data_IF_564986089787
#
_entry.id   IF_564986089787
#
_cell.length_a   1.000
_cell.length_b   1.000
_cell.length_c   1.000
_cell.angle_alpha   90.00
_cell.angle_beta   90.00
_cell.angle_gamma   90.00
#
_symmetry.space_group_name_H-M   'P 1'
#
loop_
_entity.id
_entity.type
_entity.pdbx_description
1 polymer ?
#
# COMPACT_ATOMS: atom_id res chain seq x y z
N UNK A 1 -5.09 -10.61 16.40
CA UNK A 1 -3.49 -10.37 16.19
C UNK A 1 -2.68 -9.70 15.34
N UNK A 2 -2.57 -8.90 15.86
CA UNK A 2 -1.67 -7.82 14.53
C UNK A 2 -0.77 -8.28 13.31
N UNK A 3 -1.70 -7.76 12.04
CA UNK A 3 -0.40 -8.03 11.18
C UNK A 3 0.89 -8.31 11.04
N UNK A 4 1.25 -6.55 12.00
CA UNK A 4 2.86 -6.37 11.87
C UNK A 4 3.92 -7.49 13.12
N UNK A 5 2.98 -8.32 13.60
CA UNK A 5 3.61 -9.17 14.28
C UNK A 5 4.37 -10.31 13.19
N UNK A 6 3.42 -10.11 12.24
CA UNK A 6 4.00 -11.66 11.03
C UNK A 6 4.66 -11.09 9.98
N UNK A 7 4.95 -9.46 10.00
CA UNK A 7 5.93 -9.07 9.35
C UNK A 7 7.07 -9.10 10.17
N UNK A 8 7.19 -8.68 11.34
CA UNK A 8 8.29 -8.77 12.05
C UNK A 8 8.46 -10.03 12.18
N UNK A 9 8.15 -11.05 12.15
CA UNK A 9 8.67 -12.71 12.53
C UNK A 9 9.73 -12.97 10.85
N UNK A 10 9.01 -12.48 9.83
CA UNK A 10 9.76 -12.55 8.42
C UNK A 10 10.98 -12.08 8.85
N UNK A 11 11.54 -10.52 9.05
CA UNK A 11 12.04 -9.89 9.27
C UNK A 11 13.08 -10.61 10.38
N UNK A 12 12.64 -10.56 11.44
CA UNK A 12 13.44 -11.24 12.45
C UNK A 12 14.75 -12.40 12.34
N UNK A 13 14.24 -13.22 10.80
CA UNK A 13 15.11 -14.57 10.62
C UNK A 13 16.39 -13.92 9.91
N UNK A 14 16.05 -12.57 9.36
CA UNK A 14 17.14 -12.33 8.54
C UNK A 14 18.29 -10.93 9.13
N UNK A 15 17.89 -10.06 9.85
CA UNK A 15 19.07 -9.58 10.38
C UNK A 15 19.97 -9.99 11.44
N UNK A 16 21.05 -10.89 10.98
CA UNK A 16 21.71 -11.89 11.83
C UNK A 16 23.46 -11.95 10.58
N UNK A 17 23.69 -10.80 9.83
CA UNK A 17 25.12 -10.57 9.42
C UNK A 17 25.37 -9.02 8.96
N UNK A 18 26.05 -8.21 9.05
CA UNK A 18 26.28 -7.07 9.43
C UNK A 18 27.36 -6.71 8.00
N UNK A 19 27.56 -5.39 7.65
CA UNK A 19 28.62 -5.03 7.03
C UNK A 19 28.17 -3.27 6.21
N UNK A 20 29.36 -2.93 6.15
CA UNK A 20 29.50 -1.31 6.12
C UNK A 20 29.67 -0.71 4.50
N UNK A 21 29.49 0.26 4.10
CA UNK A 21 29.81 0.91 2.81
C UNK A 21 28.95 0.99 1.46
N UNK A 22 29.34 2.10 0.72
CA UNK A 22 29.60 3.18 0.67
C UNK A 22 29.11 4.24 -0.42
N UNK A 23 28.90 5.64 0.11
CA UNK A 23 28.40 6.42 -1.14
C UNK A 23 28.88 6.86 -2.68
N UNK A 24 28.10 6.68 -3.40
CA UNK A 24 28.87 7.48 -4.54
C UNK A 24 27.88 8.40 -5.15
N UNK A 25 27.78 9.11 -5.49
CA UNK A 25 27.82 10.51 -5.97
C UNK A 25 26.84 10.03 -7.73
N UNK A 26 26.21 10.34 -8.40
CA UNK A 26 25.14 10.60 -9.42
C UNK A 26 24.45 11.61 -9.90
N UNK A 27 24.68 12.12 -11.10
CA UNK A 27 24.29 13.27 -11.23
C UNK A 27 22.55 13.42 -11.44
N UNK A 28 21.84 14.21 -11.28
CA UNK A 28 20.46 15.01 -11.06
C UNK A 28 20.16 14.97 -12.75
N UNK A 29 19.92 14.31 -13.35
CA UNK A 29 18.42 14.27 -13.50
C UNK A 29 17.23 13.97 -12.10
N UNK A 30 16.48 15.27 -12.48
CA UNK A 30 15.42 15.46 -11.20
C UNK A 30 14.77 14.65 -11.22
N UNK A 31 15.20 13.36 -10.77
CA UNK A 31 13.92 11.99 -10.81
C UNK A 31 12.37 12.68 -9.91
N UNK A 32 11.35 12.50 -10.73
CA UNK A 32 10.50 13.01 -10.10
C UNK A 32 9.99 11.46 -8.66
N UNK A 33 10.59 12.23 -7.72
CA UNK A 33 10.53 11.61 -6.57
C UNK A 33 8.77 10.93 -6.15
N UNK A 34 7.90 12.24 -6.68
CA UNK A 34 6.61 11.66 -6.49
C UNK A 34 5.81 10.49 -7.32
N UNK A 35 6.56 10.73 -8.71
CA UNK A 35 6.14 9.92 -9.29
C UNK A 35 6.78 8.41 -9.53
N UNK A 36 8.07 8.37 -8.47
CA UNK A 36 8.60 7.02 -8.02
C UNK A 36 7.64 6.62 -7.30
N UNK A 37 7.52 7.18 -6.20
CA UNK A 37 6.72 7.01 -4.91
C UNK A 37 5.24 6.15 -5.53
N UNK A 38 4.04 6.51 -6.38
CA UNK A 38 3.18 6.07 -7.03
C UNK A 38 3.46 4.67 -7.59
N UNK A 39 4.62 4.66 -8.05
CA UNK A 39 5.15 3.45 -8.77
C UNK A 39 5.39 2.82 -8.08
N UNK A 40 6.11 2.84 -6.61
CA UNK A 40 5.85 1.72 -5.37
C UNK A 40 4.62 1.64 -4.77
N UNK A 41 4.14 2.82 -4.88
CA UNK A 41 2.25 2.41 -4.36
C UNK A 41 0.90 1.26 -5.12
N UNK A 42 1.38 1.57 -6.53
CA UNK A 42 1.17 0.86 -7.37
C UNK A 42 1.31 -0.86 -7.44
N UNK A 43 3.07 -1.21 -7.27
CA UNK A 43 2.88 -2.53 -7.12
C UNK A 43 3.10 -3.17 -5.50
N UNK A 44 2.82 -1.99 -4.66
CA UNK A 44 1.76 -2.64 -3.52
C UNK A 44 0.69 -2.40 -3.28
N UNK A 45 0.27 -1.54 -3.28
CA UNK A 45 -1.34 -2.10 -3.83
C UNK A 45 -1.56 -2.89 -4.47
N UNK A 46 -0.99 -3.50 -6.07
CA UNK A 46 -1.69 -4.51 -6.54
C UNK A 46 -1.59 -5.77 -5.89
N UNK A 47 -0.18 -5.90 -5.31
CA UNK A 47 -0.09 -7.24 -4.61
C UNK A 47 -0.57 -7.47 -3.43
N UNK A 48 -0.95 -6.77 -2.94
CA UNK A 48 -1.68 -6.64 -1.73
C UNK A 48 -3.00 -6.45 -1.78
N UNK A 49 -4.00 -6.32 -2.83
CA UNK A 49 -5.20 -6.20 -2.75
C UNK A 49 -6.01 -5.08 -2.72
N UNK A 50 -4.98 -4.10 -2.36
CA UNK A 50 -5.48 -3.13 -1.29
C UNK A 50 -6.89 -2.43 -1.93
N UNK A 51 -7.06 -2.15 -2.72
CA UNK A 51 -8.77 -2.18 -3.17
C UNK A 51 -9.46 -2.98 -2.49
N UNK A 52 -9.42 -4.37 -2.61
CA UNK A 52 -9.96 -5.12 -1.94
C UNK A 52 -10.22 -4.61 -0.07
N UNK A 53 -9.07 -4.15 0.11
CA UNK A 53 -9.16 -3.87 1.99
C UNK A 53 -9.68 -2.79 1.53
N UNK A 54 -9.96 -1.91 1.13
CA UNK A 54 -10.68 -0.25 1.43
C UNK A 54 -11.68 -0.57 0.99
N UNK A 55 -12.46 -1.75 0.03
CA UNK A 55 -13.71 -2.11 -0.23
C UNK A 55 -14.31 -2.77 1.12
N UNK A 56 -13.38 -3.36 1.70
CA UNK A 56 -13.94 -4.32 2.83
C UNK A 56 -14.18 -3.45 3.72
N UNK A 57 -13.04 -2.50 4.28
CA UNK A 57 -13.07 -1.20 5.18
C UNK A 57 -14.11 -0.20 5.65
N UNK A 58 -14.72 0.02 4.08
CA UNK A 58 -16.04 0.38 3.89
C UNK A 58 -17.27 -0.08 3.74
N UNK A 59 -17.28 -1.02 4.12
CA UNK A 59 -18.53 -2.35 4.33
C UNK A 59 -18.74 -2.47 5.73
N UNK A 60 -17.42 -2.50 6.92
CA UNK A 60 -18.01 -2.10 8.24
C UNK A 60 -18.60 -1.12 9.13
N UNK A 61 -19.84 -1.80 9.92
CA UNK A 61 -20.56 -0.25 10.66
C UNK A 61 -19.60 1.13 10.73
N UNK A 62 -18.75 0.82 11.19
CA UNK A 62 -17.90 2.48 11.69
C UNK A 62 -17.30 2.61 10.37
N UNK A 63 -16.49 1.99 9.04
CA UNK A 63 -16.46 3.08 7.66
C UNK A 63 -17.33 2.93 6.94
N UNK A 64 -18.03 2.92 7.00
CA UNK A 64 -19.45 2.84 6.59
C UNK A 64 -20.33 4.46 7.14
N UNK A 65 -20.05 4.40 8.73
CA UNK A 65 -20.56 5.77 9.34
C UNK A 65 -19.49 6.59 9.30
N UNK A 66 -18.26 6.42 9.37
CA UNK A 66 -17.11 7.49 8.96
C UNK A 66 -16.79 8.01 7.19
N UNK A 67 -17.20 7.32 6.41
CA UNK A 67 -17.45 7.92 4.77
C UNK A 67 -18.59 8.61 5.12
N UNK A 68 -19.73 8.88 5.58
CA UNK A 68 -21.32 9.53 5.59
C UNK A 68 -21.34 10.57 6.37
N UNK A 69 -20.38 10.62 7.69
CA UNK A 69 -20.59 11.37 8.73
C UNK A 69 -21.90 11.03 9.41
N UNK A 70 -22.49 9.76 9.29
CA UNK A 70 -23.37 9.70 10.23
C UNK A 70 -23.85 8.05 9.59
N UNK A 71 -24.96 7.71 10.20
CA UNK A 71 -25.13 6.25 9.91
C UNK A 71 -25.75 6.14 8.83
N UNK A 72 -25.94 5.15 7.71
CA UNK A 72 -26.24 4.81 6.57
C UNK A 72 -28.10 4.76 6.96
N UNK A 73 -28.95 4.83 6.01
CA UNK A 73 -30.61 4.42 6.04
C UNK A 73 -30.67 3.01 6.36
N UNK A 74 -31.49 2.53 7.32
CA UNK A 74 -31.83 1.06 7.30
C UNK A 74 -31.82 0.64 6.12
N UNK A 75 -31.54 -0.13 5.63
CA UNK A 75 -31.89 -1.40 4.40
C UNK A 75 -31.37 -0.41 2.83
N UNK A 76 -30.58 0.22 3.20
CA UNK A 76 -29.75 0.85 2.25
C UNK A 76 -28.63 0.76 1.77
N UNK A 77 -27.78 -0.37 2.93
CA UNK A 77 -26.19 -1.11 2.92
C UNK A 77 -25.61 -1.29 1.72
N UNK A 78 -26.41 -1.75 1.02
CA UNK A 78 -25.95 -2.40 -0.38
C UNK A 78 -26.17 -1.38 -1.05
N UNK A 79 -26.98 -0.20 -1.04
CA UNK A 79 -26.27 0.72 -1.89
C UNK A 79 -25.79 1.89 -1.88
N UNK A 80 -25.18 1.86 -0.37
CA UNK A 80 -23.72 2.21 0.13
C UNK A 80 -22.44 1.70 -0.87
N UNK A 81 -22.73 0.44 -0.03
CA UNK A 81 -21.79 -0.84 -0.83
C UNK A 81 -21.41 -0.43 -2.19
N UNK A 82 -22.29 -0.38 -2.80
CA UNK A 82 -21.88 0.01 -4.33
C UNK A 82 -21.14 1.24 -4.56
N UNK A 83 -21.45 2.28 -4.09
CA UNK A 83 -21.29 3.92 -4.03
C UNK A 83 -19.86 3.82 -3.50
N UNK A 84 -19.80 3.00 -2.73
CA UNK A 84 -18.08 3.01 -1.97
C UNK A 84 -17.25 2.00 -2.98
N UNK A 85 -17.47 1.07 -3.65
CA UNK A 85 -17.16 0.24 -4.59
C UNK A 85 -16.97 0.85 -5.51
N UNK A 86 -17.95 1.74 -6.46
CA UNK A 86 -17.45 2.66 -7.64
C UNK A 86 -16.48 3.73 -7.22
N UNK A 87 -16.32 4.55 -6.09
CA UNK A 87 -15.74 5.67 -5.68
C UNK A 87 -14.34 5.11 -5.33
N UNK A 88 -14.19 4.03 -5.04
CA UNK A 88 -12.84 3.61 -4.59
C UNK A 88 -11.84 3.31 -5.84
N UNK A 89 -12.76 2.39 -6.97
CA UNK A 89 -12.40 1.96 -8.12
C UNK A 89 -12.13 3.23 -8.96
N UNK A 90 -12.75 4.33 -9.28
CA UNK A 90 -12.19 5.70 -9.85
C UNK A 90 -11.38 6.20 -9.01
N UNK A 91 -11.19 6.42 -7.97
CA UNK A 91 -9.97 7.04 -6.91
C UNK A 91 -9.03 6.29 -7.10
N UNK A 92 -8.80 5.46 -6.95
CA UNK A 92 -7.93 3.90 -6.77
C UNK A 92 -6.19 4.75 -7.27
N UNK A 93 -6.10 5.43 -8.25
CA UNK A 93 -4.85 6.19 -8.55
C UNK A 93 -4.67 7.00 -8.13
N UNK A 94 -5.69 8.16 -7.64
CA UNK A 94 -5.68 9.39 -6.47
C UNK A 94 -5.01 8.70 -5.09
N UNK A 95 -5.15 7.66 -5.04
CA UNK A 95 -5.19 6.68 -3.54
C UNK A 95 -3.64 6.48 -3.39
N UNK A 96 -3.16 5.84 -4.43
CA UNK A 96 -2.07 5.50 -5.01
C UNK A 96 -0.72 7.25 -5.31
N UNK A 97 -1.42 8.22 -5.72
CA UNK A 97 -0.65 9.26 -5.38
C UNK A 97 -0.58 9.63 -4.10
N UNK A 98 -1.50 9.64 -3.38
CA UNK A 98 -1.15 10.20 -1.32
C UNK A 98 -0.29 8.99 -0.60
N UNK A 99 -0.11 7.60 -1.24
CA UNK A 99 0.73 6.80 -0.81
C UNK A 99 2.05 7.09 -1.38
N UNK A 100 2.19 7.31 -2.29
CA UNK A 100 3.16 7.42 -3.08
C UNK A 100 4.48 8.99 -2.68
N UNK A 101 3.28 9.57 -2.47
CA UNK A 101 3.53 11.19 -1.66
C UNK A 101 4.17 10.80 -0.17
N UNK A 102 3.43 9.65 0.41
CA UNK A 102 4.14 9.40 2.02
C UNK A 102 5.00 8.59 1.85
N UNK A 103 5.73 7.84 0.69
CA UNK A 103 7.08 6.91 0.22
C UNK A 103 7.59 8.34 0.07
N UNK A 104 7.27 8.93 -0.66
CA UNK A 104 8.59 10.43 -1.13
C UNK A 104 8.92 10.87 0.01
N UNK A 105 7.98 11.04 1.15
CA UNK A 105 8.95 11.88 2.22
C UNK A 105 9.73 10.90 3.37
N UNK A 106 9.88 9.59 2.76
CA UNK A 106 10.75 8.94 3.75
C UNK A 106 11.66 8.44 3.14
N UNK A 107 11.67 8.04 1.54
CA UNK A 107 12.68 7.33 0.83
C UNK A 107 13.50 8.36 0.02
N UNK A 108 14.73 8.40 -0.55
CA UNK A 108 15.32 9.10 -1.15
C UNK A 108 14.89 9.10 -2.62
N UNK A 109 15.33 9.95 -3.46
CA UNK A 109 14.93 9.07 -5.25
C UNK A 109 15.65 8.17 -5.66
N UNK A 110 16.63 8.27 -4.89
CA UNK A 110 17.95 7.30 -5.19
C UNK A 110 17.71 5.96 -4.81
N UNK A 111 16.72 6.06 -3.92
CA UNK A 111 16.58 4.63 -2.92
C UNK A 111 14.99 4.15 -3.64
N UNK A 112 13.89 4.96 -3.89
CA UNK A 112 13.00 4.51 -4.40
C UNK A 112 13.05 3.89 -6.25
N UNK A 113 14.01 4.35 -6.32
CA UNK A 113 14.26 4.25 -7.92
C UNK A 113 14.81 2.58 -8.06
N UNK A 114 16.11 2.51 -6.84
CA UNK A 114 16.63 1.11 -7.11
C UNK A 114 15.62 0.01 -6.34
N UNK A 115 14.39 0.56 -5.61
CA UNK A 115 13.15 -0.39 -4.89
C UNK A 115 11.99 -0.69 -6.44
N UNK A 116 11.70 0.20 -6.97
CA UNK A 116 10.58 0.27 -8.25
C UNK A 116 11.44 -0.74 -9.39
N UNK A 117 12.90 -0.49 -9.62
CA UNK A 117 13.57 -1.79 -10.17
C UNK A 117 13.23 -2.66 -9.70
N UNK A 118 13.93 -3.45 -8.53
CA UNK A 118 13.76 -4.17 -8.29
C UNK A 118 12.33 -5.23 -7.72
N UNK A 119 11.37 -4.44 -7.62
CA UNK A 119 10.13 -4.88 -7.04
C UNK A 119 9.33 -5.27 -8.87
N UNK A 120 9.91 -5.08 -10.02
CA UNK A 120 9.39 -5.15 -10.95
C UNK A 120 10.01 -6.46 -11.49
N UNK A 121 11.66 -6.83 -10.69
CA UNK A 121 12.21 -8.01 -11.53
C UNK A 121 10.95 -9.14 -10.76
N UNK A 122 11.42 -10.27 -11.64
CA UNK A 122 10.73 -11.73 -10.99
C UNK A 122 10.91 -11.94 -9.23
N UNK A 123 12.13 -11.89 -8.86
CA UNK A 123 12.19 -11.95 -7.52
C UNK A 123 11.26 -10.83 -6.63
N UNK A 124 11.53 -9.17 -7.09
CA UNK A 124 10.25 -8.50 -6.30
C UNK A 124 8.94 -8.86 -6.56
N UNK A 125 8.38 -9.60 -7.60
CA UNK A 125 7.06 -9.98 -7.60
C UNK A 125 6.49 -11.29 -6.75
N UNK A 126 7.89 -12.11 -6.69
CA UNK A 126 7.67 -13.21 -5.80
C UNK A 126 7.87 -12.45 -4.48
N UNK A 127 8.83 -11.82 -4.12
CA UNK A 127 8.60 -10.98 -2.77
C UNK A 127 6.86 -10.33 -2.01
N UNK A 128 6.53 -9.43 -3.14
CA UNK A 128 5.26 -9.05 -3.06
C UNK A 128 4.36 -10.05 -2.66
N UNK A 129 3.92 -11.46 -3.20
CA UNK A 129 3.46 -11.83 -3.18
C UNK A 129 3.91 -12.98 -1.75
N UNK A 130 4.79 -13.10 -1.16
CA UNK A 130 4.97 -13.25 0.24
C UNK A 130 4.33 -12.36 1.32
N UNK A 131 4.49 -10.76 0.78
CA UNK A 131 4.10 -10.10 1.79
C UNK A 131 2.55 -9.84 1.70
N UNK A 132 1.92 -10.29 1.16
CA UNK A 132 0.28 -10.44 0.66
C UNK A 132 -0.42 -11.51 1.04
N UNK A 133 0.58 -12.33 1.25
CA UNK A 133 0.03 -14.18 2.07
C UNK A 133 0.62 -14.51 2.86
N UNK A 134 1.08 -13.63 3.86
CA UNK A 134 1.95 -14.09 5.03
C UNK A 134 1.50 -15.86 5.72
N UNK A 135 0.54 -15.91 5.47
CA UNK A 135 -0.23 -16.91 6.38
C UNK A 135 -0.63 -18.53 5.39
N UNK A 136 -0.26 -17.81 4.29
CA UNK A 136 -0.19 -19.09 3.19
C UNK A 136 1.65 -19.54 3.54
N UNK A 137 1.06 -21.03 3.24
CA UNK A 137 2.13 -21.90 3.09
C UNK A 137 2.12 -21.63 1.64
N UNK A 138 2.69 -21.01 0.91
CA UNK A 138 3.00 -20.26 -0.63
C UNK A 138 4.25 -21.22 -0.93
N UNK A 139 3.92 -21.55 -2.20
CA UNK A 139 5.33 -22.27 -2.67
C UNK A 139 6.46 -21.03 -1.87
N UNK A 140 7.29 -22.18 -1.27
CA UNK A 140 8.93 -21.42 -0.46
C UNK A 140 9.07 -20.54 -1.96
N UNK A 141 9.95 -19.53 -1.58
CA UNK A 141 10.52 -18.60 -2.78
C UNK A 141 11.70 -19.60 -3.03
N UNK A 142 11.58 -19.79 -4.30
CA UNK A 142 12.96 -20.44 -4.81
C UNK A 142 14.84 -19.92 -4.73
N UNK A 143 15.36 -20.86 -3.62
CA UNK A 143 16.53 -20.65 -2.88
C UNK A 143 17.20 -19.32 -3.81
N UNK A 144 17.31 -19.68 -4.74
CA UNK A 144 18.25 -18.34 -6.06
C UNK A 144 17.43 -16.46 -5.66
N UNK A 145 15.81 -16.90 -5.73
CA UNK A 145 15.23 -15.75 -5.78
C UNK A 145 15.22 -15.27 -4.73
N UNK A 146 15.19 -16.17 -2.81
CA UNK A 146 15.74 -15.84 -1.90
C UNK A 146 16.94 -15.64 -1.57
N UNK A 147 18.09 -15.60 -1.95
CA UNK A 147 19.23 -14.95 -2.31
C UNK A 147 19.32 -13.56 -2.86
N UNK A 148 18.55 -13.54 -4.21
CA UNK A 148 18.67 -12.14 -4.85
C UNK A 148 17.90 -11.44 -3.85
N UNK A 149 16.91 -11.45 -3.28
CA UNK A 149 16.39 -11.12 -2.06
C UNK A 149 17.34 -10.11 -1.28
N UNK A 150 18.00 -11.17 -0.26
CA UNK A 150 18.83 -11.15 0.46
C UNK A 150 19.89 -10.14 0.13
N UNK A 151 20.59 -9.90 -1.01
CA UNK A 151 21.00 -9.27 -1.53
C UNK A 151 20.76 -7.80 -1.78
N UNK A 152 19.74 -7.90 -1.91
CA UNK A 152 19.25 -6.21 -2.25
C UNK A 152 18.86 -5.81 -1.15
N UNK A 153 18.48 -6.52 -0.02
CA UNK A 153 17.77 -6.22 1.22
C UNK A 153 19.31 -5.62 2.41
N UNK A 154 20.08 -6.03 2.06
CA UNK A 154 21.66 -5.64 2.23
C UNK A 154 22.25 -4.23 1.65
N UNK A 155 21.58 -3.71 0.59
CA UNK A 155 21.68 -2.51 0.16
C UNK A 155 21.20 -1.21 0.97
N UNK A 156 21.61 -0.35 0.84
CA UNK A 156 21.11 0.96 1.37
C UNK A 156 20.45 1.21 1.18
N UNK A 157 19.10 0.91 -0.47
CA UNK A 157 17.85 1.43 -0.47
C UNK A 157 17.11 -0.11 -0.61
N UNK A 158 17.43 -1.72 -0.40
CA UNK A 158 17.17 -1.96 0.42
C UNK A 158 16.14 -2.41 2.27
N UNK A 159 17.54 -1.86 2.61
CA UNK A 159 17.60 -1.67 4.23
C UNK A 159 16.58 -0.37 4.62
N UNK A 160 16.60 0.76 3.70
CA UNK A 160 15.63 1.75 3.55
C UNK A 160 14.26 1.58 3.50
N UNK A 161 13.57 0.75 2.38
CA UNK A 161 12.55 0.39 2.32
C UNK A 161 11.94 -0.87 3.52
N UNK A 162 12.90 -1.55 4.03
CA UNK A 162 12.60 -2.24 4.94
C UNK A 162 12.24 -1.72 6.17
N UNK A 163 12.66 -0.25 6.87
CA UNK A 163 12.53 0.64 7.21
C UNK A 163 11.29 0.94 7.24
N UNK A 164 11.05 1.30 6.01
CA UNK A 164 9.54 1.65 5.88
C UNK A 164 8.29 1.02 5.96
N UNK A 165 8.72 -0.15 5.52
CA UNK A 165 7.57 -1.03 5.70
C UNK A 165 7.65 -1.87 7.16
N UNK A 166 8.87 -1.92 8.13
CA UNK A 166 8.56 -1.78 9.49
C UNK A 166 7.99 -0.79 10.24
N UNK A 167 7.78 0.17 9.66
CA UNK A 167 6.89 1.14 10.24
C UNK A 167 5.78 1.27 9.12
N UNK A 168 5.15 0.55 8.49
CA UNK A 168 4.25 0.87 7.64
C UNK A 168 2.50 1.38 7.94
N UNK A 169 2.74 0.93 9.32
CA UNK A 169 1.42 1.60 10.27
C UNK A 169 1.37 3.12 10.85
N UNK A 170 2.38 3.57 11.14
CA UNK A 170 2.37 4.92 10.64
C UNK A 170 2.45 5.67 9.41
N UNK A 171 3.09 5.12 8.36
CA UNK A 171 2.90 5.62 7.20
C UNK A 171 1.15 5.50 6.93
N UNK A 172 0.58 4.24 7.06
CA UNK A 172 -1.59 3.92 7.00
C UNK A 172 -1.57 5.11 7.89
N UNK A 173 -1.44 5.21 9.17
CA UNK A 173 -2.09 6.14 10.03
C UNK A 173 -2.31 7.62 9.35
N UNK A 174 -0.83 8.08 8.87
CA UNK A 174 -0.41 9.60 8.47
C UNK A 174 -1.56 9.72 6.96
N UNK A 175 -1.36 8.80 6.28
CA UNK A 175 -1.88 9.01 4.94
C UNK A 175 -3.68 8.77 5.20
N UNK A 176 -4.52 8.12 6.51
CA UNK A 176 -5.56 7.45 6.17
C UNK A 176 -6.56 9.25 6.45
N UNK A 177 -6.67 10.25 6.65
CA UNK A 177 -7.07 11.11 6.96
C UNK A 177 -7.47 11.86 5.04
N UNK A 178 -6.01 12.15 4.58
CA UNK A 178 -5.73 12.05 3.08
C UNK A 178 -6.80 11.06 2.22
N UNK A 179 -6.76 10.17 2.70
CA UNK A 179 -7.56 8.42 1.93
C UNK A 179 -8.94 9.56 2.05
N UNK A 180 -9.52 9.50 3.38
CA UNK A 180 -10.87 9.94 3.72
C UNK A 180 -11.22 10.83 2.79
N UNK A 181 -10.63 12.32 3.02
CA UNK A 181 -10.87 13.28 2.56
C UNK A 181 -11.07 13.14 1.00
N UNK A 182 -10.35 11.79 0.12
CA UNK A 182 -10.76 11.89 -1.32
C UNK A 182 -11.62 11.11 -1.54
N UNK A 183 -12.10 10.26 -0.77
CA UNK A 183 -13.08 8.81 -1.07
C UNK A 183 -14.58 9.80 -0.60
N UNK A 184 -14.80 10.21 0.72
CA UNK A 184 -15.94 10.43 0.96
C UNK A 184 -16.70 11.32 0.61
N UNK A 185 -16.54 12.14 -0.13
CA UNK A 185 -17.25 13.27 -0.94
C UNK A 185 -17.62 12.31 -2.70
N UNK A 186 -16.92 11.80 -2.92
CA UNK A 186 -17.41 10.84 -4.34
C UNK A 186 -18.52 9.58 -3.57
N UNK A 187 -18.11 9.19 -2.42
CA UNK A 187 -19.12 8.07 -1.95
C UNK A 187 -20.41 8.76 -1.61
N UNK A 188 -20.27 9.81 -0.67
CA UNK A 188 -21.74 10.45 -0.45
C UNK A 188 -22.48 11.08 -1.88
N UNK A 189 -21.77 11.43 -2.83
CA UNK A 189 -23.03 11.56 -3.85
C UNK A 189 -23.42 10.28 -4.44
N UNK A 190 -21.77 9.56 -4.63
CA UNK A 190 -22.74 8.29 -5.13
C UNK A 190 -24.03 7.64 -4.58
N UNK A 191 -24.16 7.60 -3.51
CA UNK A 191 -24.85 7.10 -2.63
C UNK A 191 -26.18 7.63 -2.60
N UNK A 192 -26.25 9.11 -2.33
CA UNK A 192 -27.78 9.97 -2.63
C UNK A 192 -28.07 9.78 -4.01
N UNK A 193 -27.53 9.42 -4.96
CA UNK A 193 -28.39 9.28 -6.21
C UNK A 193 -28.41 7.92 -6.52
N UNK A 194 -28.08 7.12 -5.70
CA UNK A 194 -28.62 5.67 -5.75
C UNK A 194 -30.28 5.84 -4.85
N UNK A 195 -29.89 6.27 -3.81
CA UNK A 195 -31.07 6.45 -3.07
C UNK A 195 -32.25 7.43 -3.90
N UNK A 196 -31.95 8.24 -4.18
CA UNK A 196 -32.87 9.03 -5.22
C UNK A 196 -33.53 8.05 -6.90
N UNK A 197 -32.89 7.32 -6.93
CA UNK A 197 -33.36 6.32 -8.05
C UNK A 197 -33.92 4.92 -7.79
N UNK A 198 -33.47 4.36 -6.39
CA UNK A 198 -34.55 3.11 -5.71
C UNK A 198 -35.74 3.83 -4.81
N UNK A 199 -36.12 5.00 -4.86
CA UNK A 199 -36.93 5.65 -3.85
C UNK A 199 -38.20 5.89 -5.20
N UNK A 200 -37.88 6.03 -6.44
CA UNK A 200 -38.44 5.69 -7.38
C UNK A 200 -39.58 4.76 -7.97
#
# INVERSE_FOLDING_TARGET
MSNATTIRRVLAAVVAAGGLALAGSASAQSVDKEALGTSIAHELSSALNFKAMLIMAAQEPDGAEDLLGRAPKPGTEGLLQEAAVEEIEHDLPAIEAIMGHAFAQRLSAKDMQAVTEFLRTPTGRAFLNVLANPDTAGPAMPQEDRTRLLAFMETPAGQAFTAMLDDIETVLDTMETEVMAELTPGVVRRYEAKLATAGK
#
